data_IF_744157076416
#
_entry.id   IF_744157076416
#
_cell.length_a   1.000
_cell.length_b   1.000
_cell.length_c   1.000
_cell.angle_alpha   90.00
_cell.angle_beta   90.00
_cell.angle_gamma   90.00
#
_symmetry.space_group_name_H-M   'P 1'
#
loop_
_entity.id
_entity.type
_entity.pdbx_description
1 polymer ?
#
# COMPACT_ATOMS: atom_id res chain seq x y z
N UNK A 1 3.91 -15.05 -6.08
CA UNK A 1 3.51 -14.96 -4.53
C UNK A 1 3.73 -13.64 -4.45
N UNK A 2 2.91 -12.11 -4.81
CA UNK A 2 2.78 -11.03 -4.69
C UNK A 2 2.32 -10.49 -2.94
N UNK A 3 1.18 -11.04 -2.74
CA UNK A 3 0.61 -10.58 -1.81
C UNK A 3 1.04 -11.27 -0.62
N UNK A 4 1.04 -13.03 -0.38
CA UNK A 4 2.30 -13.15 0.80
C UNK A 4 3.19 -12.07 1.10
N UNK A 5 3.99 -11.92 0.25
CA UNK A 5 5.53 -11.43 0.67
C UNK A 5 5.51 -9.88 0.90
N UNK A 6 4.22 -9.24 0.62
CA UNK A 6 3.80 -7.75 0.59
C UNK A 6 3.42 -8.02 2.19
N UNK A 7 2.37 -8.75 2.55
CA UNK A 7 1.96 -8.59 3.65
C UNK A 7 3.01 -8.77 4.83
N UNK A 8 3.70 -9.92 4.59
CA UNK A 8 4.91 -10.16 5.62
C UNK A 8 5.85 -9.01 5.43
N UNK A 9 6.35 -8.36 4.57
CA UNK A 9 7.28 -7.36 4.96
C UNK A 9 6.41 -5.83 5.35
N UNK A 10 5.26 -5.77 5.24
CA UNK A 10 4.40 -4.78 6.01
C UNK A 10 4.23 -5.60 8.23
N UNK A 11 4.45 -6.52 7.79
CA UNK A 11 4.10 -7.40 9.31
C UNK A 11 5.86 -7.20 10.09
N UNK A 12 6.86 -7.22 9.00
CA UNK A 12 8.48 -7.20 10.07
C UNK A 12 8.47 -5.88 9.87
N UNK A 13 8.11 -4.82 9.89
CA UNK A 13 8.42 -3.07 9.77
C UNK A 13 7.57 -2.53 11.20
N UNK A 14 8.41 -1.71 12.09
CA UNK A 14 8.15 -1.17 13.03
C UNK A 14 7.38 0.02 12.98
N UNK A 15 7.65 0.96 11.91
CA UNK A 15 7.42 2.07 10.82
C UNK A 15 7.18 1.84 9.61
N UNK A 16 5.98 3.05 8.83
CA UNK A 16 5.96 2.81 7.60
C UNK A 16 6.37 3.49 6.71
N UNK A 17 7.64 4.02 7.37
CA UNK A 17 8.69 4.82 7.08
C UNK A 17 10.10 3.50 6.69
N UNK A 18 9.74 2.32 7.19
CA UNK A 18 10.93 1.62 7.04
C UNK A 18 10.66 0.61 5.53
N UNK A 19 9.26 1.09 5.55
CA UNK A 19 8.59 -0.19 3.87
C UNK A 19 9.22 0.69 2.73
N UNK A 20 10.26 0.85 2.00
CA UNK A 20 10.60 1.31 0.68
C UNK A 20 9.25 1.22 -0.06
N UNK A 21 9.49 2.64 -1.46
CA UNK A 21 8.31 2.64 -1.98
C UNK A 21 7.20 2.86 -1.55
N UNK A 22 6.70 3.16 0.24
CA UNK A 22 5.51 3.24 -0.03
C UNK A 22 5.72 5.10 -0.30
N UNK A 23 4.23 5.65 -0.59
CA UNK A 23 3.57 6.85 -0.79
C UNK A 23 2.93 7.19 -0.18
N UNK A 24 2.48 8.05 0.81
CA UNK A 24 1.35 8.55 1.26
C UNK A 24 1.04 8.97 -0.43
N UNK A 25 -0.95 9.49 -0.93
CA UNK A 25 -1.64 10.17 -1.99
C UNK A 25 -1.69 11.41 -1.04
N UNK A 26 -1.63 12.45 -2.16
CA UNK A 26 -2.23 13.86 -2.19
C UNK A 26 -3.85 13.84 -2.15
N UNK A 27 -4.37 13.89 -1.03
CA UNK A 27 -5.59 14.54 -1.29
C UNK A 27 -6.32 14.09 -0.59
N UNK A 28 -5.61 12.55 0.50
CA UNK A 28 -6.74 11.82 1.06
C UNK A 28 -5.95 11.69 2.41
N UNK A 29 -6.44 11.91 3.40
CA UNK A 29 -5.69 11.84 4.63
C UNK A 29 -4.79 10.60 5.53
N UNK A 30 -5.53 9.72 5.01
CA UNK A 30 -5.17 8.26 5.73
C UNK A 30 -4.68 7.13 4.47
N UNK A 31 -4.83 7.78 3.16
CA UNK A 31 -4.52 6.74 2.30
C UNK A 31 -3.13 6.70 1.31
N UNK A 32 -2.65 5.65 1.49
CA UNK A 32 -1.52 5.41 0.77
C UNK A 32 -1.06 4.38 -0.25
N UNK A 33 -0.17 4.20 -1.05
CA UNK A 33 0.16 3.44 -1.70
C UNK A 33 1.52 3.23 -1.58
N UNK A 34 1.92 1.61 -1.96
CA UNK A 34 3.26 0.55 -2.56
C UNK A 34 3.18 0.07 -3.76
N UNK A 35 4.86 0.37 -4.15
CA UNK A 35 5.07 -0.23 -5.47
C UNK A 35 5.58 -1.22 -5.17
N UNK A 36 5.09 -2.16 -6.22
CA UNK A 36 6.02 -3.88 -6.09
C UNK A 36 6.17 -3.53 -7.67
N UNK A 37 7.11 -3.24 -8.65
CA UNK A 37 7.24 -3.68 -9.86
C UNK A 37 6.06 -3.02 -10.52
N UNK A 38 5.43 -3.85 -11.28
CA UNK A 38 4.11 -3.23 -12.08
C UNK A 38 3.02 -2.93 -11.59
N UNK A 39 3.02 -3.47 -10.06
CA UNK A 39 1.78 -3.75 -9.15
C UNK A 39 1.88 -2.51 -8.61
N UNK A 40 0.40 -1.90 -7.82
CA UNK A 40 0.38 -1.10 -6.99
C UNK A 40 -0.86 -1.27 -5.98
N UNK A 41 -0.56 -1.30 -4.70
CA UNK A 41 -0.98 -1.82 -3.61
C UNK A 41 -1.59 -0.60 -2.93
N UNK A 42 -3.12 -0.46 -2.99
CA UNK A 42 -3.34 0.77 -2.21
C UNK A 42 -3.85 0.83 -0.97
N UNK A 43 -3.63 1.02 -0.01
CA UNK A 43 -4.13 0.86 1.46
C UNK A 43 -4.45 2.02 2.37
N UNK A 44 -4.85 1.92 3.29
CA UNK A 44 -5.21 2.75 4.60
C UNK A 44 -4.51 2.14 5.71
N UNK A 45 -4.17 3.68 6.19
CA UNK A 45 -3.38 3.27 7.79
C UNK A 45 -4.39 4.15 9.03
N UNK A 46 -5.29 3.48 9.93
CA UNK A 46 -6.05 4.05 10.60
C UNK A 46 -6.30 3.51 12.28
N UNK A 47 -5.99 3.64 12.93
CA UNK A 47 -5.85 3.58 14.80
C UNK A 47 -4.68 2.33 14.76
N UNK A 48 -3.57 2.88 14.13
CA UNK A 48 -2.61 1.68 14.09
C UNK A 48 -2.59 0.86 13.07
N UNK A 49 -3.47 0.17 12.28
CA UNK A 49 -4.06 -0.72 11.69
C UNK A 49 -3.84 -0.59 10.33
N UNK A 50 -3.30 -1.55 9.40
CA UNK A 50 -3.14 -1.09 7.86
C UNK A 50 -4.03 -1.89 7.15
N UNK A 51 -5.15 -1.76 6.32
CA UNK A 51 -5.76 -1.92 5.73
C UNK A 51 -5.84 -1.84 3.88
N UNK A 52 -5.42 -3.29 3.41
CA UNK A 52 -5.32 -3.37 2.10
C UNK A 52 -6.36 -3.11 1.46
N UNK A 53 -7.01 -2.12 0.75
CA UNK A 53 -7.95 -2.27 0.14
C UNK A 53 -8.13 -2.59 -1.58
N UNK A 54 -6.80 -2.76 -2.30
CA UNK A 54 -6.43 -2.87 -3.23
C UNK A 54 -5.70 -3.07 -3.84
N UNK A 55 -5.38 -4.25 -4.80
CA UNK A 55 -4.00 -4.90 -5.46
C UNK A 55 -3.82 -5.26 -6.87
N UNK A 56 -3.51 -4.26 -7.79
CA UNK A 56 -4.02 -3.81 -9.02
C UNK A 56 -2.41 -3.46 -9.70
N UNK A 57 -2.33 -3.40 -11.15
CA UNK A 57 -1.25 -2.87 -12.19
C UNK A 57 -1.15 -1.72 -12.49
N UNK A 58 -0.59 -0.97 -12.56
CA UNK A 58 -0.29 0.49 -12.36
C UNK A 58 -1.78 1.36 -13.47
N UNK A 59 -2.15 0.96 -14.38
CA UNK A 59 -3.32 1.31 -14.73
C UNK A 59 -4.73 1.23 -14.27
N UNK A 60 -4.77 0.09 -13.67
CA UNK A 60 -6.20 -0.50 -13.06
C UNK A 60 -6.56 0.40 -11.90
N UNK A 61 -5.61 0.34 -10.86
CA UNK A 61 -5.67 1.10 -9.56
C UNK A 61 -6.88 2.12 -9.15
N UNK A 62 -6.51 3.32 -9.98
CA UNK A 62 -6.69 4.54 -9.76
C UNK A 62 -8.71 4.28 -10.56
N UNK A 63 -8.80 3.28 -10.49
CA UNK A 63 -10.47 2.98 -10.88
C UNK A 63 -11.16 2.47 -9.75
N UNK A 64 -10.20 2.14 -9.03
CA UNK A 64 -10.36 1.88 -7.47
C UNK A 64 -10.07 2.07 -6.47
N UNK A 65 -8.80 2.88 -6.46
CA UNK A 65 -8.10 3.61 -5.52
C UNK A 65 -7.29 4.67 -5.45
N UNK A 66 -6.93 5.71 -5.07
CA UNK A 66 -7.79 6.34 -3.71
C UNK A 66 -8.74 6.65 -3.92
#
# INVERSE_FOLDING_TARGET
>A
MLILQTIQLFQQADELEEIPNVKKLKGHPNAYRYRKGIYRIGFFVENNTIIFAAFAPRGKIYRKFP
#
